data_IF_023131630130
#
_entry.id   IF_023131630130
#
_cell.length_a   1.000
_cell.length_b   1.000
_cell.length_c   1.000
_cell.angle_alpha   90.00
_cell.angle_beta   90.00
_cell.angle_gamma   90.00
#
_symmetry.space_group_name_H-M   'P 1'
#
loop_
_entity.id
_entity.type
_entity.pdbx_description
1 polymer ?
#
# COMPACT_ATOMS: atom_id res chain seq x y z
N UNK A 1 17.26 43.92 49.18
CA UNK A 1 17.17 45.16 48.29
C UNK A 1 17.79 44.01 47.01
N UNK A 2 17.20 44.37 45.80
CA UNK A 2 15.91 44.03 45.53
C UNK A 2 15.52 43.85 44.47
N UNK A 3 14.44 42.96 44.40
CA UNK A 3 13.91 42.24 43.16
C UNK A 3 13.22 43.08 42.57
N UNK A 4 13.40 43.77 41.32
CA UNK A 4 11.88 43.90 40.45
C UNK A 4 11.49 42.93 39.12
N UNK A 5 10.39 43.45 38.48
CA UNK A 5 9.23 42.39 39.22
C UNK A 5 8.48 41.31 38.05
N UNK A 6 7.41 40.74 38.80
CA UNK A 6 6.47 40.06 37.64
C UNK A 6 5.44 41.02 37.49
N UNK A 7 5.19 41.12 36.33
CA UNK A 7 3.44 41.54 35.54
C UNK A 7 2.54 40.54 34.72
N UNK A 8 2.08 40.26 34.92
CA UNK A 8 1.12 39.71 34.30
C UNK A 8 0.05 41.27 34.01
N UNK A 9 -0.34 40.76 32.25
CA UNK A 9 -2.30 40.37 32.50
C UNK A 9 -2.83 39.91 31.11
N UNK A 10 -3.80 39.43 31.49
CA UNK A 10 -4.80 38.52 30.88
C UNK A 10 -4.72 38.69 29.93
N UNK A 11 -5.48 37.23 29.60
CA UNK A 11 -6.46 36.23 28.72
C UNK A 11 -6.93 37.10 27.28
N UNK A 12 -6.56 36.06 26.23
CA UNK A 12 -7.76 36.21 25.27
C UNK A 12 -7.75 34.68 24.66
N UNK A 13 -8.31 34.02 25.15
CA UNK A 13 -8.90 32.56 24.20
C UNK A 13 -9.61 32.97 23.45
N UNK A 14 -8.86 32.70 22.54
CA UNK A 14 -9.64 32.96 20.65
C UNK A 14 -10.52 31.63 20.56
N UNK A 15 -11.26 30.84 20.82
CA UNK A 15 -11.85 29.55 20.59
C UNK A 15 -12.42 30.06 18.74
N UNK A 16 -11.69 29.31 17.95
CA UNK A 16 -11.90 29.36 16.63
C UNK A 16 -12.98 27.80 16.10
N UNK A 17 -14.22 27.69 16.36
CA UNK A 17 -15.01 26.67 16.35
C UNK A 17 -15.29 26.53 14.93
N UNK A 18 -14.57 25.63 14.36
CA UNK A 18 -14.74 25.13 13.09
C UNK A 18 -16.47 24.44 12.88
N UNK A 19 -17.22 24.54 12.03
CA UNK A 19 -18.43 23.78 11.97
C UNK A 19 -17.89 23.09 10.71
N UNK A 20 -18.57 21.96 11.24
CA UNK A 20 -18.48 20.81 10.23
C UNK A 20 -19.65 20.82 9.91
N UNK A 21 -20.06 21.08 8.58
CA UNK A 21 -21.74 20.55 7.71
C UNK A 21 -21.56 19.15 7.61
N UNK A 22 -22.50 18.35 8.58
CA UNK A 22 -22.76 17.57 8.15
C UNK A 22 -24.23 17.34 7.55
N UNK A 23 -24.56 16.65 5.92
CA UNK A 23 -25.70 16.60 5.41
C UNK A 23 -26.45 15.35 5.94
N UNK A 24 -27.15 15.45 6.99
CA UNK A 24 -28.07 14.41 6.94
C UNK A 24 -29.06 14.29 5.88
N UNK A 25 -29.83 13.45 5.17
CA UNK A 25 -31.08 12.74 4.98
C UNK A 25 -31.38 11.94 5.47
N UNK A 26 -32.41 12.16 6.23
CA UNK A 26 -33.55 10.93 6.59
C UNK A 26 -34.40 10.50 6.56
N UNK A 27 -35.31 9.93 6.80
CA UNK A 27 -35.59 8.13 7.07
C UNK A 27 -37.14 8.25 6.35
N UNK A 28 -37.26 7.18 6.19
CA UNK A 28 -38.66 6.37 6.37
C UNK A 28 -38.95 5.13 5.18
N UNK A 29 -39.45 3.73 5.69
CA UNK A 29 -41.16 3.59 6.59
C UNK A 29 -40.31 1.80 7.15
N UNK A 30 -41.07 1.55 8.05
CA UNK A 30 -41.07 0.17 8.89
C UNK A 30 -43.08 0.10 8.40
N UNK A 31 -43.48 -1.08 7.69
CA UNK A 31 -44.25 -1.85 7.55
C UNK A 31 -44.15 -3.17 8.11
N UNK A 32 -45.16 -3.36 9.43
CA UNK A 32 -45.58 -4.88 9.89
C UNK A 32 -45.70 -5.66 8.92
N UNK A 33 -46.22 -7.00 9.16
CA UNK A 33 -46.63 -8.10 9.09
C UNK A 33 -48.14 -8.61 9.62
N UNK A 34 -48.91 -9.21 9.57
CA UNK A 34 -48.52 -10.70 9.67
C UNK A 34 -49.13 -11.70 8.73
N UNK A 35 -49.12 -13.01 8.54
CA UNK A 35 -49.92 -14.01 8.70
C UNK A 35 -49.36 -15.06 8.98
N UNK A 36 -50.02 -16.19 10.20
CA UNK A 36 -49.95 -17.46 10.69
C UNK A 36 -50.60 -17.82 9.35
N UNK A 37 -50.37 -19.56 9.16
CA UNK A 37 -51.15 -20.35 8.94
C UNK A 37 -49.89 -22.04 9.13
N UNK A 38 -50.60 -23.30 9.57
CA UNK A 38 -49.84 -24.17 10.27
C UNK A 38 -49.69 -25.37 9.41
N UNK A 39 -48.57 -26.27 9.49
CA UNK A 39 -48.62 -27.80 9.76
C UNK A 39 -49.50 -28.15 8.55
N UNK A 40 -48.50 -29.24 8.03
CA UNK A 40 -48.71 -31.03 8.15
C UNK A 40 -47.71 -31.77 7.07
N UNK A 41 -47.10 -32.75 8.06
CA UNK A 41 -46.58 -33.59 7.46
C UNK A 41 -47.55 -34.56 6.32
N UNK A 42 -47.02 -35.20 5.45
CA UNK A 42 -47.85 -36.30 4.71
C UNK A 42 -46.91 -37.24 3.87
N UNK A 43 -46.78 -38.46 3.70
CA UNK A 43 -45.95 -39.13 3.38
C UNK A 43 -46.36 -40.39 2.12
N UNK A 44 -45.52 -41.04 1.28
CA UNK A 44 -45.70 -41.48 0.51
C UNK A 44 -45.93 -41.52 -1.21
N UNK A 45 -45.08 -42.51 -1.83
CA UNK A 45 -44.84 -43.19 -3.09
C UNK A 45 -46.53 -44.35 -3.39
N UNK A 46 -46.42 -45.02 -4.36
CA UNK A 46 -45.69 -45.10 -6.08
C UNK A 46 -47.07 -45.18 -7.13
N UNK A 47 -46.32 -45.54 -8.19
CA UNK A 47 -45.66 -46.34 -9.39
C UNK A 47 -47.05 -46.43 -10.44
N UNK A 48 -46.40 -46.82 -11.74
CA UNK A 48 -47.13 -47.75 -12.48
C UNK A 48 -47.82 -47.17 -13.76
N UNK A 49 -47.03 -47.40 -15.10
CA UNK A 49 -47.27 -47.69 -16.80
C UNK A 49 -48.07 -48.39 -17.19
N UNK A 50 -47.96 -48.25 -18.56
CA UNK A 50 -48.75 -48.72 -19.75
C UNK A 50 -48.92 -48.29 -21.19
N UNK A 51 -48.43 -48.86 -21.81
CA UNK A 51 -48.47 -48.85 -23.24
C UNK A 51 -49.52 -49.27 -24.52
N UNK A 52 -49.70 -49.17 -25.36
CA UNK A 52 -50.14 -49.55 -26.85
C UNK A 52 -49.83 -48.63 -27.94
N UNK A 53 -50.02 -49.58 -29.37
CA UNK A 53 -49.17 -49.58 -30.34
C UNK A 53 -49.88 -49.26 -31.89
N UNK A 54 -49.18 -48.98 -32.38
CA UNK A 54 -49.20 -49.09 -33.86
C UNK A 54 -50.29 -49.32 -35.00
N UNK A 55 -50.51 -49.20 -36.44
CA UNK A 55 -49.72 -49.17 -37.58
C UNK A 55 -49.99 -48.69 -38.77
N UNK A 56 -48.87 -49.10 -39.86
CA UNK A 56 -49.02 -49.12 -41.70
C UNK A 56 -48.71 -47.96 -42.24
N UNK A 57 -48.04 -48.10 -42.87
CA UNK A 57 -47.34 -47.13 -44.30
C UNK A 57 -48.41 -48.07 -45.49
N UNK A 58 -48.68 -47.63 -46.82
CA UNK A 58 -47.45 -47.60 -48.19
C UNK A 58 -46.99 -46.62 -49.16
N UNK A 59 -45.76 -46.94 -49.94
CA UNK A 59 -44.53 -46.16 -50.67
C UNK A 59 -45.59 -45.88 -52.22
N UNK A 60 -45.27 -44.87 -52.95
CA UNK A 60 -44.95 -45.32 -54.53
C UNK A 60 -44.29 -43.82 -55.00
N UNK A 61 -42.76 -43.27 -54.95
CA UNK A 61 -42.50 -43.59 -56.86
C UNK A 61 -42.78 -42.35 -57.26
N UNK A 62 -42.61 -41.16 -57.84
CA UNK A 62 -41.40 -40.69 -58.69
C UNK A 62 -41.47 -40.26 -59.98
N UNK A 63 -41.71 -39.03 -60.40
CA UNK A 63 -40.79 -38.24 -61.41
C UNK A 63 -40.58 -37.06 -61.69
N UNK A 64 -39.40 -36.50 -61.77
CA UNK A 64 -38.83 -35.29 -61.39
C UNK A 64 -38.40 -35.19 -62.65
N UNK A 65 -37.88 -34.56 -63.92
CA UNK A 65 -37.74 -33.19 -63.62
C UNK A 65 -37.99 -32.22 -64.64
N UNK A 66 -38.76 -30.89 -64.66
CA UNK A 66 -37.65 -29.72 -65.42
C UNK A 66 -37.25 -28.45 -64.40
N UNK A 67 -36.03 -28.05 -64.33
CA UNK A 67 -35.37 -27.20 -63.48
C UNK A 67 -35.40 -26.12 -64.45
N UNK A 68 -36.18 -25.13 -63.92
CA UNK A 68 -35.29 -23.02 -64.15
C UNK A 68 -34.33 -22.75 -63.58
N UNK A 69 -33.08 -22.71 -64.64
CA UNK A 69 -31.79 -21.95 -63.33
C UNK A 69 -32.60 -20.47 -63.02
N UNK A 70 -32.44 -19.75 -62.21
CA UNK A 70 -31.58 -18.81 -61.46
C UNK A 70 -32.24 -18.27 -59.83
N UNK A 71 -31.53 -18.80 -58.50
CA UNK A 71 -30.99 -18.68 -57.79
C UNK A 71 -30.15 -17.86 -57.33
N UNK A 72 -29.72 -16.64 -57.92
CA UNK A 72 -28.54 -15.65 -57.95
C UNK A 72 -28.44 -15.10 -56.68
N UNK A 73 -29.59 -14.56 -56.10
CA UNK A 73 -29.81 -13.81 -54.69
C UNK A 73 -29.66 -14.91 -53.61
N UNK A 74 -29.56 -15.78 -53.34
CA UNK A 74 -29.61 -16.54 -52.21
C UNK A 74 -28.18 -16.86 -51.63
N UNK A 75 -27.07 -16.86 -52.90
CA UNK A 75 -25.72 -16.88 -53.05
C UNK A 75 -25.23 -15.35 -52.04
N UNK A 76 -25.83 -14.54 -52.38
CA UNK A 76 -25.56 -12.73 -51.60
C UNK A 76 -25.77 -13.04 -50.30
N UNK A 77 -26.78 -13.47 -50.24
CA UNK A 77 -27.56 -13.23 -48.89
C UNK A 77 -26.95 -14.62 -48.08
N UNK A 78 -26.06 -15.59 -48.26
CA UNK A 78 -25.47 -16.82 -47.26
C UNK A 78 -24.32 -16.34 -47.19
N UNK A 79 -23.96 -15.43 -48.10
CA UNK A 79 -22.87 -15.08 -48.10
C UNK A 79 -22.64 -13.62 -46.95
N UNK A 80 -23.60 -12.81 -46.61
CA UNK A 80 -23.82 -11.96 -45.63
C UNK A 80 -24.68 -12.71 -44.34
N UNK A 81 -24.96 -13.73 -44.36
CA UNK A 81 -25.16 -14.17 -42.74
C UNK A 81 -24.06 -14.91 -42.75
N UNK A 82 -23.06 -15.80 -43.83
CA UNK A 82 -21.78 -16.19 -43.29
C UNK A 82 -20.52 -15.31 -42.71
N UNK A 83 -20.59 -14.16 -42.95
CA UNK A 83 -19.88 -12.52 -42.60
C UNK A 83 -19.84 -12.39 -41.27
N UNK A 84 -21.35 -11.91 -41.35
CA UNK A 84 -22.27 -11.70 -39.93
C UNK A 84 -21.91 -12.69 -38.76
N UNK A 85 -22.15 -14.19 -39.03
CA UNK A 85 -21.83 -15.29 -37.69
C UNK A 85 -20.29 -14.88 -37.70
N UNK A 86 -19.35 -14.62 -39.21
CA UNK A 86 -17.57 -14.71 -38.41
C UNK A 86 -17.53 -13.95 -37.77
N UNK A 87 -17.99 -12.51 -37.82
CA UNK A 87 -18.28 -11.12 -37.14
C UNK A 87 -18.19 -11.14 -35.71
N UNK A 88 -19.46 -11.92 -35.59
CA UNK A 88 -19.84 -12.26 -34.21
C UNK A 88 -19.33 -13.75 -33.34
N UNK A 89 -18.78 -14.30 -34.13
CA UNK A 89 -17.77 -15.07 -33.49
C UNK A 89 -16.47 -14.36 -33.34
N UNK A 90 -15.61 -13.69 -34.49
CA UNK A 90 -14.31 -13.50 -33.90
C UNK A 90 -14.78 -12.03 -32.76
N UNK A 91 -16.28 -11.57 -32.83
CA UNK A 91 -16.39 -10.42 -31.48
C UNK A 91 -16.40 -11.21 -30.45
N UNK A 92 -16.85 -12.30 -30.16
CA UNK A 92 -17.37 -13.49 -28.96
C UNK A 92 -15.96 -14.25 -28.48
N UNK A 93 -15.15 -14.65 -29.34
CA UNK A 93 -13.74 -14.69 -28.91
C UNK A 93 -12.81 -13.65 -28.82
N UNK A 94 -13.05 -12.26 -29.12
CA UNK A 94 -12.58 -11.35 -28.63
C UNK A 94 -12.64 -10.86 -27.56
N UNK A 95 -14.01 -11.04 -26.70
CA UNK A 95 -14.66 -11.04 -25.73
C UNK A 95 -14.09 -11.61 -24.41
N UNK A 96 -14.16 -13.02 -25.07
CA UNK A 96 -13.38 -14.32 -24.07
C UNK A 96 -11.72 -14.41 -23.91
N UNK A 97 -11.57 -13.78 -24.97
CA UNK A 97 -9.88 -13.59 -25.14
C UNK A 97 -9.73 -12.73 -23.68
N UNK A 98 -10.45 -11.71 -23.85
CA UNK A 98 -10.00 -10.33 -23.18
C UNK A 98 -10.31 -10.73 -21.99
N UNK A 99 -11.38 -11.42 -21.14
CA UNK A 99 -12.12 -11.53 -19.85
C UNK A 99 -10.78 -12.76 -19.38
N UNK A 100 -9.94 -13.56 -20.54
CA UNK A 100 -9.08 -14.78 -19.93
C UNK A 100 -8.07 -13.87 -19.53
N UNK A 101 -7.80 -12.88 -20.27
CA UNK A 101 -6.35 -11.82 -19.98
C UNK A 101 -6.26 -11.16 -18.55
N UNK A 102 -7.40 -10.82 -18.20
CA UNK A 102 -8.08 -10.23 -16.64
C UNK A 102 -7.92 -11.54 -15.39
N UNK A 103 -7.65 -12.72 -15.49
CA UNK A 103 -7.18 -13.95 -14.42
C UNK A 103 -5.64 -13.17 -14.35
N UNK A 104 -5.41 -11.81 -13.94
CA UNK A 104 -4.51 -11.69 -12.93
C UNK A 104 -4.61 -12.51 -11.74
N UNK A 105 -3.53 -13.39 -11.42
CA UNK A 105 -4.08 -13.96 -10.19
C UNK A 105 -3.79 -12.76 -8.87
N UNK A 106 -4.75 -12.04 -8.77
CA UNK A 106 -4.73 -11.68 -7.63
C UNK A 106 -4.07 -12.29 -6.24
N UNK A 107 -3.16 -11.31 -5.58
CA UNK A 107 -2.54 -12.06 -4.31
C UNK A 107 -3.51 -12.31 -3.68
N UNK A 108 -3.48 -14.23 -3.42
CA UNK A 108 -4.65 -14.95 -2.12
C UNK A 108 -3.99 -14.23 -0.83
N UNK A 109 -4.94 -13.47 0.16
CA UNK A 109 -4.39 -13.20 1.57
C UNK A 109 -4.54 -14.43 2.00
N UNK A 110 -3.70 -14.90 3.03
CA UNK A 110 -3.94 -16.13 3.86
C UNK A 110 -3.47 -15.06 5.11
N UNK A 111 -4.82 -15.80 6.42
CA UNK A 111 -4.54 -15.38 7.71
C UNK A 111 -5.19 -14.05 8.00
N UNK A 112 -5.18 -13.45 8.65
CA UNK A 112 -5.70 -12.27 9.68
C UNK A 112 -4.57 -11.16 9.06
N UNK A 113 -5.15 -9.87 9.36
CA UNK A 113 -4.16 -8.65 9.55
C UNK A 113 -3.64 -8.48 10.97
N UNK A 114 -2.59 -8.64 11.09
CA UNK A 114 -2.26 -8.37 12.35
C UNK A 114 -1.70 -6.94 12.68
N UNK A 115 -1.94 -6.16 13.86
CA UNK A 115 -0.59 -4.91 13.92
C UNK A 115 0.61 -5.17 14.39
N UNK A 116 1.58 -4.67 13.91
CA UNK A 116 3.00 -4.63 14.33
C UNK A 116 2.92 -4.10 15.58
N UNK A 117 2.66 -2.45 15.43
CA UNK A 117 3.01 -1.47 16.60
C UNK A 117 2.44 -2.10 17.91
N UNK A 118 2.90 -1.55 19.42
CA UNK A 118 2.47 -1.51 20.20
C UNK A 118 1.04 -0.55 20.53
N UNK A 119 0.03 -0.78 21.14
CA UNK A 119 -1.12 0.16 21.57
C UNK A 119 -2.22 0.06 20.34
N UNK A 120 -2.24 -0.78 18.79
CA UNK A 120 -2.84 -0.33 17.86
C UNK A 120 -3.92 -1.33 18.26
N UNK A 121 -4.49 -2.19 19.52
CA UNK A 121 -5.66 -2.35 20.28
C UNK A 121 -6.15 -1.46 21.41
N UNK A 122 -5.90 -0.96 21.89
CA UNK A 122 -5.91 0.12 22.42
C UNK A 122 -7.00 1.34 21.66
N UNK A 123 -8.18 1.31 22.52
CA UNK A 123 -9.00 2.37 21.44
C UNK A 123 -8.51 3.66 21.98
N UNK A 124 -7.50 3.73 23.05
CA UNK A 124 -7.53 5.39 23.61
C UNK A 124 -6.22 5.71 22.79
N UNK A 125 -5.39 5.04 22.73
CA UNK A 125 -3.82 5.41 21.54
C UNK A 125 -4.76 6.12 20.30
N UNK A 126 -3.68 7.18 20.32
CA UNK A 126 -3.31 8.14 18.99
C UNK A 126 -2.81 8.31 18.27
N UNK A 127 -1.73 7.56 18.43
CA UNK A 127 -0.56 7.54 18.20
C UNK A 127 -0.94 7.05 16.34
N UNK A 128 0.42 8.25 15.41
CA UNK A 128 -0.58 8.03 13.99
C UNK A 128 0.84 7.04 13.38
N UNK A 129 0.81 5.82 13.29
CA UNK A 129 1.96 4.95 12.28
C UNK A 129 1.30 5.28 11.15
N UNK A 130 2.31 5.41 10.47
CA UNK A 130 2.33 5.86 8.81
C UNK A 130 3.69 5.27 8.16
N UNK A 131 3.55 4.97 6.53
CA UNK A 131 4.76 4.95 6.03
C UNK A 131 5.86 4.00 6.33
N UNK A 132 5.05 2.43 6.72
CA UNK A 132 5.95 1.33 7.11
C UNK A 132 7.03 1.26 5.41
N UNK A 133 8.28 0.42 6.55
CA UNK A 133 8.68 0.08 5.41
C UNK A 133 9.39 -1.77 6.18
N UNK A 134 9.47 -2.64 5.73
CA UNK A 134 10.21 -4.12 6.25
C UNK A 134 11.15 -4.79 5.37
N UNK A 135 11.98 -5.35 6.19
CA UNK A 135 13.14 -6.12 5.84
C UNK A 135 13.10 -7.45 6.31
N UNK A 136 13.64 -8.38 5.67
CA UNK A 136 13.65 -9.23 6.35
C UNK A 136 15.58 -10.09 6.29
N UNK A 137 15.96 -10.16 7.84
CA UNK A 137 17.78 -10.50 7.84
C UNK A 137 18.33 -11.45 6.53
N UNK A 138 18.87 -11.69 6.17
CA UNK A 138 19.76 -12.04 4.67
C UNK A 138 20.45 -13.29 5.52
N UNK A 139 20.92 -13.49 6.67
CA UNK A 139 21.57 -14.47 7.30
C UNK A 139 20.79 -14.94 8.64
N UNK A 140 19.47 -14.91 8.72
CA UNK A 140 18.69 -15.44 9.43
C UNK A 140 17.22 -14.62 9.22
N UNK A 141 16.68 -15.56 8.35
CA UNK A 141 15.21 -15.00 7.84
C UNK A 141 13.81 -15.17 8.72
N UNK A 142 14.05 -15.80 10.08
CA UNK A 142 13.26 -15.45 10.67
C UNK A 142 13.08 -14.23 11.65
N UNK A 143 14.17 -13.23 11.60
CA UNK A 143 14.51 -12.06 12.01
C UNK A 143 14.05 -11.01 10.78
N UNK A 144 12.62 -10.63 10.88
CA UNK A 144 11.90 -9.20 10.24
C UNK A 144 12.30 -7.99 11.14
N UNK A 145 12.42 -7.22 10.30
CA UNK A 145 12.68 -5.52 11.01
C UNK A 145 11.55 -4.75 10.04
N UNK A 146 10.54 -4.04 11.25
CA UNK A 146 9.78 -2.76 10.22
C UNK A 146 10.38 -1.72 11.03
N UNK A 147 9.96 -0.50 10.62
CA UNK A 147 10.23 0.50 10.94
C UNK A 147 9.04 1.65 10.11
N UNK A 148 8.60 2.69 10.84
CA UNK A 148 7.42 3.67 10.75
C UNK A 148 7.49 4.92 11.19
N UNK A 149 6.83 6.19 10.75
CA UNK A 149 7.02 7.47 10.94
C UNK A 149 5.78 7.09 11.98
N UNK A 150 5.58 7.94 13.35
CA UNK A 150 4.63 7.90 13.95
C UNK A 150 4.15 9.70 14.00
N UNK A 151 3.21 10.34 13.94
CA UNK A 151 2.58 11.37 13.21
C UNK A 151 2.32 12.57 14.57
N UNK A 152 2.23 13.56 14.02
CA UNK A 152 1.37 13.63 15.22
C UNK A 152 0.33 13.32 16.92
N UNK A 153 -0.03 13.61 17.94
CA UNK A 153 1.00 14.51 18.36
C UNK A 153 2.65 13.99 19.22
N UNK A 154 3.09 12.82 18.60
CA UNK A 154 4.53 12.50 18.97
C UNK A 154 5.62 12.54 18.18
N UNK A 155 5.54 12.97 16.85
CA UNK A 155 6.32 13.25 15.31
C UNK A 155 7.76 11.90 16.06
N UNK A 156 7.66 10.69 16.12
CA UNK A 156 8.76 10.09 16.68
C UNK A 156 8.78 8.66 15.88
N UNK A 157 9.77 7.72 15.54
CA UNK A 157 9.86 6.28 14.38
C UNK A 157 9.74 5.48 15.72
N UNK A 158 9.40 4.21 14.76
CA UNK A 158 9.45 2.94 15.41
C UNK A 158 10.19 2.12 14.65
N UNK A 159 10.89 0.95 15.45
CA UNK A 159 11.72 0.10 15.14
C UNK A 159 10.96 -1.12 15.98
N UNK A 160 10.43 -2.29 14.83
CA UNK A 160 9.62 -3.26 15.32
C UNK A 160 10.32 -4.80 14.84
N UNK A 161 10.54 -5.20 15.64
CA UNK A 161 11.62 -6.41 15.62
C UNK A 161 10.19 -7.92 16.05
N UNK A 162 11.12 -8.96 14.85
CA UNK A 162 10.58 -9.93 14.90
C UNK A 162 11.43 -11.17 15.23
N UNK A 163 11.56 -12.29 16.17
CA UNK A 163 12.71 -13.09 15.57
C UNK A 163 12.17 -14.36 15.40
N UNK A 164 10.68 -14.58 14.89
CA UNK A 164 10.17 -15.47 14.77
C UNK A 164 8.90 -16.07 13.34
N UNK A 165 9.52 -15.26 12.35
CA UNK A 165 9.36 -15.08 11.19
C UNK A 165 7.96 -14.44 11.13
N UNK A 166 7.79 -13.02 11.85
CA UNK A 166 6.30 -12.26 11.77
C UNK A 166 5.19 -12.99 12.97
N UNK A 167 5.66 -13.82 13.74
CA UNK A 167 4.39 -14.60 14.63
C UNK A 167 4.78 -13.52 15.61
N UNK A 168 5.47 -12.87 16.12
CA UNK A 168 5.40 -11.82 17.66
C UNK A 168 5.91 -10.81 17.12
N UNK A 169 6.17 -9.48 17.95
CA UNK A 169 6.78 -8.25 17.79
C UNK A 169 7.06 -7.41 18.75
N UNK A 170 8.23 -7.74 18.97
CA UNK A 170 8.84 -6.15 20.15
C UNK A 170 9.24 -4.91 19.31
N UNK A 171 8.98 -3.97 20.29
CA UNK A 171 9.51 -2.37 19.78
C UNK A 171 11.18 -2.16 20.28
N UNK A 172 12.46 -1.67 19.43
CA UNK A 172 13.14 -1.14 20.44
C UNK A 172 13.18 0.04 20.34
N UNK A 173 13.12 1.17 21.24
CA UNK A 173 13.65 2.20 21.18
C UNK A 173 14.53 3.18 20.52
N UNK A 174 14.37 4.18 19.90
CA UNK A 174 15.60 4.93 19.16
C UNK A 174 16.18 5.75 20.25
N UNK A 175 17.38 6.30 20.44
CA UNK A 175 18.09 6.84 20.69
C UNK A 175 17.83 8.36 19.73
N UNK A 176 17.89 9.36 20.69
CA UNK A 176 18.03 10.48 20.88
C UNK A 176 19.45 11.47 20.38
N UNK A 177 19.50 11.68 19.12
CA UNK A 177 21.13 12.14 18.91
C UNK A 177 21.64 13.32 20.11
N UNK A 178 22.93 13.61 20.24
CA UNK A 178 23.17 14.61 21.43
C UNK A 178 22.81 16.26 20.57
N UNK A 179 22.14 17.14 21.30
CA UNK A 179 21.63 18.39 20.75
C UNK A 179 20.43 18.24 19.98
N UNK A 180 20.10 17.27 19.77
CA UNK A 180 18.39 16.83 18.93
C UNK A 180 17.15 16.94 20.01
N UNK A 181 15.88 17.42 19.54
CA UNK A 181 14.50 16.98 19.96
C UNK A 181 14.59 15.82 19.45
N UNK A 182 13.88 15.03 20.50
CA UNK A 182 13.24 13.65 20.44
C UNK A 182 12.24 13.68 19.49
N UNK A 183 12.86 14.10 18.14
CA UNK A 183 11.46 14.06 17.27
C UNK A 183 12.01 13.41 15.82
N UNK A 184 11.16 13.08 15.14
CA UNK A 184 11.79 11.76 13.90
C UNK A 184 10.86 11.44 12.65
N UNK A 185 11.24 11.78 11.65
CA UNK A 185 10.86 11.61 10.33
C UNK A 185 11.52 11.25 8.72
N UNK A 186 10.94 9.95 8.55
CA UNK A 186 11.14 9.27 7.30
C UNK A 186 12.35 8.27 7.86
N UNK A 187 11.89 7.37 8.66
CA UNK A 187 12.76 6.44 9.09
C UNK A 187 12.83 5.19 7.77
N UNK A 188 14.20 4.61 7.40
CA UNK A 188 13.96 3.77 6.62
C UNK A 188 15.06 2.51 6.94
N UNK A 189 15.07 1.39 6.67
CA UNK A 189 15.78 0.55 7.08
C UNK A 189 16.16 -0.36 5.76
N UNK A 190 17.43 -0.80 5.86
CA UNK A 190 18.14 -1.78 5.26
C UNK A 190 18.93 -3.34 5.78
N UNK A 191 19.08 -4.36 6.05
CA UNK A 191 19.96 -5.12 6.36
C UNK A 191 21.23 -5.20 4.99
N UNK A 192 22.27 -5.31 5.40
CA UNK A 192 23.88 -5.46 4.88
C UNK A 192 23.74 -7.54 4.56
N UNK A 193 24.61 -7.46 3.96
CA UNK A 193 24.63 -9.01 3.41
C UNK A 193 25.43 -10.01 4.46
N UNK A 194 25.93 -9.24 5.48
CA UNK A 194 26.34 -9.96 6.68
C UNK A 194 24.80 -9.94 8.20
N UNK A 195 24.57 -9.79 7.79
CA UNK A 195 23.23 -9.55 8.82
C UNK A 195 22.98 -8.23 9.58
N UNK A 196 24.04 -7.10 9.36
CA UNK A 196 24.18 -5.44 10.36
C UNK A 196 22.77 -5.01 9.70
N UNK A 197 21.75 -4.66 10.43
CA UNK A 197 20.74 -3.76 10.19
C UNK A 197 21.15 -2.48 10.41
N UNK A 198 20.63 -1.73 9.61
CA UNK A 198 21.48 -0.34 9.43
C UNK A 198 19.33 0.39 9.08
N UNK A 199 19.59 1.40 10.18
CA UNK A 199 18.59 2.64 9.83
C UNK A 199 18.96 3.88 9.79
N UNK A 200 18.36 4.66 9.04
CA UNK A 200 18.25 5.90 8.47
C UNK A 200 16.96 6.47 9.15
N UNK A 201 17.68 8.10 9.13
CA UNK A 201 16.36 8.68 10.02
C UNK A 201 16.81 10.31 9.73
N UNK A 202 15.34 11.11 9.87
CA UNK A 202 15.62 12.54 10.35
C UNK A 202 15.42 12.97 11.09
N UNK A 203 15.94 13.85 12.26
CA UNK A 203 15.73 14.46 13.35
C UNK A 203 14.86 15.79 12.74
N UNK A 204 14.10 16.14 13.97
CA UNK A 204 13.13 17.38 13.34
C UNK A 204 13.55 18.76 14.61
N UNK A 205 13.26 19.88 14.11
CA UNK A 205 13.64 20.81 15.27
C UNK A 205 12.65 22.08 15.18
N UNK A 206 12.41 22.61 16.15
CA UNK A 206 11.26 23.28 16.63
C UNK A 206 9.90 23.77 16.30
N UNK A 207 9.26 24.20 16.48
CA UNK A 207 7.21 24.14 16.58
C UNK A 207 7.22 23.87 15.04
N UNK A 208 7.85 24.09 14.00
CA UNK A 208 7.53 23.62 12.57
C UNK A 208 7.92 22.81 12.42
N UNK A 209 8.65 21.23 12.77
CA UNK A 209 9.36 19.87 12.82
C UNK A 209 10.05 20.27 11.44
N UNK A 210 11.02 20.94 11.71
CA UNK A 210 12.09 21.21 10.00
C UNK A 210 12.69 20.19 9.90
N UNK A 211 13.49 19.47 9.12
CA UNK A 211 13.72 18.53 9.08
C UNK A 211 15.73 19.19 9.07
N UNK A 212 16.34 18.39 10.17
CA UNK A 212 17.43 19.45 11.14
C UNK A 212 19.04 18.17 10.49
N UNK A 213 18.63 17.18 10.63
CA UNK A 213 20.09 16.26 10.00
C UNK A 213 19.49 15.44 9.85
N UNK A 214 20.46 14.39 8.98
CA UNK A 214 20.43 12.79 8.85
C UNK A 214 21.12 12.15 9.68
N UNK A 215 20.77 11.21 10.04
CA UNK A 215 21.39 10.09 10.94
C UNK A 215 21.40 9.01 10.62
N UNK A 216 22.29 8.04 10.64
CA UNK A 216 22.54 6.44 10.43
C UNK A 216 22.60 5.72 11.58
N UNK A 217 22.31 5.07 12.17
CA UNK A 217 22.83 3.86 13.39
C UNK A 217 22.54 2.14 12.93
N UNK A 218 23.23 1.41 13.93
CA UNK A 218 23.35 0.14 13.12
C UNK A 218 22.89 -1.19 14.61
N UNK A 219 22.61 -2.19 13.76
CA UNK A 219 22.79 -2.88 14.85
C UNK A 219 23.14 -4.54 14.53
N UNK A 220 23.93 -4.83 15.15
CA UNK A 220 24.65 -6.64 15.39
C UNK A 220 24.16 -7.49 15.88
N UNK A 221 22.69 -7.42 16.20
CA UNK A 221 21.41 -8.14 16.77
C UNK A 221 20.85 -7.92 16.41
N UNK A 222 20.22 -7.91 15.18
CA UNK A 222 19.05 -7.81 14.77
C UNK A 222 18.40 -6.92 15.03
N UNK A 223 18.42 -6.14 15.50
CA UNK A 223 17.69 -4.68 16.11
C UNK A 223 17.10 -4.68 17.44
N UNK A 224 17.94 -5.50 18.28
CA UNK A 224 17.49 -5.58 19.53
C UNK A 224 18.20 -4.42 20.54
N UNK A 225 19.59 -4.08 20.07
CA UNK A 225 19.98 -3.45 20.61
C UNK A 225 20.95 -2.31 19.26
N UNK A 226 20.63 -0.86 19.32
CA UNK A 226 21.32 -0.32 18.42
C UNK A 226 22.88 0.67 18.84
N UNK A 227 23.43 1.25 17.96
CA UNK A 227 24.63 2.26 18.34
C UNK A 227 24.44 3.36 18.26
N UNK A 228 25.66 4.21 19.00
CA UNK A 228 25.39 5.88 18.71
C UNK A 228 25.16 6.17 17.48
N UNK A 229 24.18 7.38 17.13
CA UNK A 229 24.01 7.45 15.81
C UNK A 229 25.05 8.23 15.66
N UNK A 230 25.71 8.55 14.43
CA UNK A 230 26.37 9.33 13.01
C UNK A 230 25.49 9.94 12.19
N UNK A 231 25.59 10.71 12.17
CA UNK A 231 25.68 12.18 11.44
C UNK A 231 26.12 12.22 10.28
N UNK A 232 24.70 11.62 8.73
CA UNK A 232 25.31 11.86 7.48
C UNK A 232 25.45 13.44 7.00
N UNK A 233 24.00 13.89 6.70
CA UNK A 233 23.76 15.33 6.20
C UNK A 233 23.21 15.95 7.19
N UNK A 234 23.45 17.56 6.47
CA UNK A 234 22.78 18.32 7.39
C UNK A 234 20.90 19.02 7.18
N UNK A 235 20.66 19.77 7.05
CA UNK A 235 18.96 20.41 7.38
C UNK A 235 18.32 20.08 6.00
N UNK A 236 17.01 20.42 5.85
CA UNK A 236 16.66 19.97 5.06
C UNK A 236 16.79 18.98 4.07
N UNK A 237 17.13 18.04 3.95
CA UNK A 237 17.10 17.01 3.83
C UNK A 237 15.63 15.96 3.80
N UNK A 238 14.89 15.87 2.94
CA UNK A 238 13.53 15.40 3.34
C UNK A 238 13.31 13.98 2.45
N UNK A 239 12.47 13.05 3.26
CA UNK A 239 12.51 11.65 2.78
C UNK A 239 13.44 10.82 2.61
N UNK A 240 14.52 10.58 3.20
CA UNK A 240 15.62 10.03 3.23
C UNK A 240 15.44 8.56 3.17
N UNK A 241 16.31 7.72 1.82
CA UNK A 241 16.26 6.69 1.45
C UNK A 241 17.02 5.16 1.68
N UNK A 242 17.37 4.25 2.11
CA UNK A 242 18.55 3.42 2.28
C UNK A 242 18.78 2.36 1.67
N UNK A 243 19.60 2.31 1.18
CA UNK A 243 19.91 0.41 0.97
C UNK A 243 21.73 0.61 0.90
N UNK A 244 21.40 -1.21 0.78
CA UNK A 244 23.15 -1.52 1.37
C UNK A 244 23.89 -2.39 -0.07
N UNK A 245 25.05 -2.31 -0.30
CA UNK A 245 25.37 -2.94 -1.24
C UNK A 245 24.92 -4.40 -1.31
N UNK A 246 24.85 -5.44 -1.85
CA UNK A 246 24.80 -6.97 -2.08
C UNK A 246 25.84 -7.56 -2.26
N UNK A 247 27.12 -6.80 -2.28
CA UNK A 247 28.28 -7.24 -2.09
C UNK A 247 29.41 -7.12 -0.92
N UNK A 248 29.40 -5.85 -0.28
CA UNK A 248 29.99 -5.18 0.47
C UNK A 248 29.40 -5.06 1.87
N UNK A 249 29.76 -5.60 2.84
CA UNK A 249 28.70 -5.27 4.30
C UNK A 249 28.54 -3.86 4.79
N UNK A 250 29.40 -2.99 4.60
CA UNK A 250 29.72 -2.01 5.18
C UNK A 250 29.47 -0.86 4.25
N UNK A 251 28.79 -0.75 2.41
CA UNK A 251 28.85 -0.10 1.80
C UNK A 251 27.37 0.26 1.63
N UNK A 252 26.96 1.55 2.09
CA UNK A 252 25.80 1.75 2.01
C UNK A 252 25.32 3.07 1.06
N UNK A 253 24.41 3.04 1.09
CA UNK A 253 24.10 4.38 -0.26
C UNK A 253 22.47 5.03 0.51
N UNK A 254 22.46 6.23 0.24
CA UNK A 254 21.18 7.33 0.71
C UNK A 254 20.65 8.09 -0.37
N UNK A 255 19.90 8.32 -0.42
CA UNK A 255 19.27 9.20 -1.26
C UNK A 255 18.37 10.28 -0.55
N UNK A 256 18.18 11.46 -0.71
CA UNK A 256 16.95 12.33 -0.36
C UNK A 256 16.26 13.70 -1.42
N UNK A 257 15.29 13.78 -0.66
CA UNK A 257 14.89 15.50 -1.31
C UNK A 257 15.80 16.61 -0.32
N UNK A 258 16.61 17.39 -1.48
CA UNK A 258 17.14 18.54 -0.64
C UNK A 258 15.95 19.85 -0.98
N UNK A 259 15.73 20.43 0.04
CA UNK A 259 15.31 21.64 0.09
C UNK A 259 16.11 22.89 0.47
N UNK A 260 15.33 23.85 -0.13
CA UNK A 260 15.75 25.41 -0.09
C UNK A 260 15.26 26.01 1.21
N UNK A 261 15.94 27.38 1.55
CA UNK A 261 14.60 28.05 2.14
C UNK A 261 14.38 29.11 1.44
N UNK A 262 12.78 28.85 0.75
CA UNK A 262 12.51 30.29 -0.30
C UNK A 262 12.30 31.14 0.36
N UNK A 263 12.20 32.09 -0.27
CA UNK A 263 10.84 33.52 0.45
C UNK A 263 10.16 33.04 0.37
N UNK A 264 8.74 33.68 0.96
CA UNK A 264 7.59 33.89 1.52
C UNK A 264 6.91 33.43 -0.11
N UNK A 265 5.82 32.07 -0.12
CA UNK A 265 5.42 32.29 -1.50
C UNK A 265 6.05 32.12 -2.28
N UNK A 266 7.37 31.89 -2.50
CA UNK A 266 8.12 31.38 -3.72
C UNK A 266 8.70 30.27 -3.68
N UNK A 267 8.46 29.37 -4.66
CA UNK A 267 9.25 27.92 -4.79
C UNK A 267 10.64 27.93 -5.65
N UNK A 268 11.48 27.05 -5.67
CA UNK A 268 12.44 27.24 -6.43
C UNK A 268 12.58 27.24 -7.69
N UNK A 269 12.92 27.56 -9.02
CA UNK A 269 12.54 27.37 -10.49
C UNK A 269 12.73 26.33 -10.98
N UNK A 270 13.18 25.36 -10.65
CA UNK A 270 14.18 23.94 -10.93
C UNK A 270 13.82 22.97 -10.14
N UNK A 271 12.69 23.04 -8.70
CA UNK A 271 12.37 22.78 -7.80
C UNK A 271 13.26 21.81 -7.02
N UNK A 272 12.81 21.28 -6.04
CA UNK A 272 14.49 20.71 -4.86
C UNK A 272 14.98 19.63 -5.73
N UNK A 273 15.96 19.30 -5.25
CA UNK A 273 17.31 18.54 -6.58
C UNK A 273 17.05 17.54 -5.17
N UNK A 274 16.94 15.90 -6.15
CA UNK A 274 17.10 14.29 -5.37
C UNK A 274 18.41 14.21 -5.68
N UNK A 275 19.28 14.01 -4.19
CA UNK A 275 20.64 14.04 -3.99
C UNK A 275 20.86 12.13 -3.38
N UNK A 276 21.92 11.92 -4.21
CA UNK A 276 22.29 10.62 -3.40
C UNK A 276 24.21 11.17 -2.85
N UNK A 277 24.23 10.05 -2.17
CA UNK A 277 25.49 9.51 -2.08
C UNK A 277 25.66 8.12 -1.38
N UNK A 278 27.39 8.07 -0.94
CA UNK A 278 27.65 6.68 -0.79
C UNK A 278 28.51 6.39 0.46
N UNK A 279 28.91 5.36 1.36
CA UNK A 279 29.79 5.38 2.38
C UNK A 279 30.20 3.94 2.24
N UNK A 280 31.46 3.88 2.57
CA UNK A 280 32.04 2.54 2.61
C UNK A 280 32.46 2.23 4.00
N UNK A 281 32.09 2.61 5.02
CA UNK A 281 32.56 2.59 6.48
C UNK A 281 31.36 2.53 7.22
N UNK A 282 30.22 1.94 6.26
CA UNK A 282 29.12 1.48 7.45
C UNK A 282 28.37 3.08 8.12
N UNK A 283 28.11 4.17 7.10
CA UNK A 283 27.69 5.33 7.35
C UNK A 283 28.89 6.03 8.37
N UNK A 284 29.73 5.81 8.80
CA UNK A 284 30.54 6.82 9.29
C UNK A 284 31.13 7.85 8.67
N UNK A 285 31.37 7.78 7.35
CA UNK A 285 31.81 9.02 6.00
C UNK A 285 31.15 8.67 5.03
N UNK A 286 30.62 9.61 4.41
CA UNK A 286 30.18 9.86 3.34
C UNK A 286 30.77 11.10 1.90
N UNK A 287 30.25 10.14 1.07
CA UNK A 287 31.12 10.90 -0.40
C UNK A 287 30.28 12.30 -0.44
N UNK A 288 30.93 13.51 -1.66
CA UNK A 288 30.02 14.28 -1.82
C UNK A 288 29.14 14.09 -2.81
N UNK A 289 27.71 14.88 -2.20
CA UNK A 289 26.22 14.20 -2.63
C UNK A 289 26.39 14.95 -4.07
N UNK A 290 25.80 14.08 -4.93
CA UNK A 290 25.07 14.54 -6.31
C UNK A 290 23.99 13.90 -6.63
N UNK A 291 23.68 15.40 -7.24
CA UNK A 291 21.99 15.70 -7.81
C UNK A 291 21.67 14.53 -8.92
N UNK A 292 20.58 13.58 -8.41
CA UNK A 292 20.36 12.25 -9.61
C UNK A 292 18.95 13.10 -10.79
N UNK A 293 18.40 14.45 -10.36
CA UNK A 293 17.15 14.49 -11.30
C UNK A 293 17.65 15.70 -12.11
N UNK A 294 19.06 15.27 -12.42
CA UNK A 294 19.51 16.86 -13.29
C UNK A 294 19.31 16.53 -14.69
N UNK A 295 18.79 17.79 -15.69
CA UNK A 295 18.56 17.73 -17.25
C UNK A 295 19.70 17.15 -17.85
N UNK A 296 20.89 17.02 -17.28
CA UNK A 296 21.71 17.11 -17.96
C UNK A 296 22.68 16.01 -18.23
N UNK A 297 22.27 15.16 -19.35
CA UNK A 297 22.49 14.28 -20.41
C UNK A 297 23.52 14.42 -21.45
#
# INVERSE_FOLDING_TARGET
MDKPPRDVPLTKRLHSRLLLVLGRAGPERSLLGPRKTRLREGLLDPRLVGSKERPLAPRRRELKPRVPLSNRAGLKDWLRVLLLAGLLLVSSGGILLAEASDLVSAGRVVGGNYAVNEGAADPVDISAHNSPSIVQNPVNPENLVASDRVDSPLFSCALHISKDGGSTWSQTPLPVPEGEEAKCYAPDIAFSTDGTLYLSFVTLKGLGNVPNAVWIISSQDGGLTLSEPSQAFGPLAFQVGLTSSPSEPDHLQLTWLQAEVTATFSFPETGNPIMWATSEDGGATWSTPIQVNDDVR
#
